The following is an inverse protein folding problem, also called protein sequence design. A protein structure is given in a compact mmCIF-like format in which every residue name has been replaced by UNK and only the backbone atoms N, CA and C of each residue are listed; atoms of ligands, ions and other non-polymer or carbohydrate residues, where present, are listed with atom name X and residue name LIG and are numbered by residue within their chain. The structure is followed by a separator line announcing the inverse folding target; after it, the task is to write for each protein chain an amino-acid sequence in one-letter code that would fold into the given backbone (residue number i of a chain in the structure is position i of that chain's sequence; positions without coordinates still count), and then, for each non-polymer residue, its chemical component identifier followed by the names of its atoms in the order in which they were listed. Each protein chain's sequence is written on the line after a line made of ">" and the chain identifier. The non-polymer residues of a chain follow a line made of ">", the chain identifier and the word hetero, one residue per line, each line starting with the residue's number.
data_IF_017105953808
#
_entry.id   IF_017105953808
#
_cell.length_a   1.000
_cell.length_b   1.000
_cell.length_c   1.000
_cell.angle_alpha   90.00
_cell.angle_beta   90.00
_cell.angle_gamma   90.00
#
_symmetry.space_group_name_H-M   'P 1'
#
loop_
_entity.id
_entity.type
_entity.pdbx_description
1 polymer ?
#
# COMPACT_ATOMS: atom_id res chain seq x y z
N UNK A 1 18.88 4.12 -9.83
CA UNK A 1 20.10 3.04 -9.98
C UNK A 1 21.24 3.20 -8.96
N UNK A 2 21.39 2.14 -7.73
CA UNK A 2 22.33 2.70 -6.95
C UNK A 2 23.70 3.34 -7.88
N UNK A 3 25.13 3.91 -6.97
CA UNK A 3 26.48 3.69 -6.81
C UNK A 3 26.96 3.07 -8.19
N UNK A 4 27.54 3.73 -9.45
CA UNK A 4 28.42 2.28 -9.71
C UNK A 4 29.98 2.50 -8.85
N UNK A 5 30.69 0.76 -8.63
CA UNK A 5 31.16 0.70 -7.93
C UNK A 5 32.67 1.73 -8.34
N UNK A 6 32.96 2.24 -9.32
CA UNK A 6 33.42 2.95 -9.35
C UNK A 6 32.94 4.71 -8.49
N UNK A 7 31.61 5.29 -8.88
CA UNK A 7 31.78 6.40 -8.26
C UNK A 7 31.45 6.12 -6.91
N UNK A 8 31.47 5.42 -6.02
CA UNK A 8 31.67 4.83 -4.62
C UNK A 8 32.95 4.99 -4.47
N UNK A 9 34.35 4.47 -5.20
CA UNK A 9 35.49 4.49 -4.96
C UNK A 9 36.22 5.64 -5.13
N UNK A 10 35.66 6.96 -5.86
CA UNK A 10 36.42 8.39 -6.17
C UNK A 10 35.97 9.01 -4.75
N UNK A 11 34.68 8.61 -4.11
CA UNK A 11 34.89 9.30 -2.90
C UNK A 11 35.55 8.91 -1.39
N UNK A 12 36.29 7.14 -2.04
CA UNK A 12 37.21 6.38 -0.80
C UNK A 12 38.36 6.94 -0.55
N UNK A 13 38.82 6.86 0.46
CA UNK A 13 40.42 6.99 0.76
C UNK A 13 41.33 6.28 0.01
N UNK A 14 40.86 5.67 -0.86
CA UNK A 14 42.09 4.88 -1.67
C UNK A 14 43.83 4.51 -0.83
N UNK A 15 43.39 4.63 0.27
CA UNK A 15 44.75 3.81 0.85
C UNK A 15 44.62 2.04 0.96
N UNK A 16 43.85 1.46 0.46
CA UNK A 16 44.15 -0.03 0.48
C UNK A 16 43.97 -0.52 1.30
N UNK A 17 44.09 -0.21 2.59
CA UNK A 17 44.79 -0.64 3.88
C UNK A 17 44.64 -2.26 4.44
N UNK A 18 43.23 -2.80 3.34
CA UNK A 18 42.49 -3.88 4.15
C UNK A 18 41.97 -4.22 5.24
N UNK A 19 41.68 -3.12 6.27
CA UNK A 19 40.64 -2.64 7.92
C UNK A 19 39.67 -2.97 7.54
N UNK A 20 38.65 -2.82 6.17
CA UNK A 20 37.50 -3.11 6.22
C UNK A 20 36.77 -5.08 5.27
N UNK A 21 38.20 -5.20 5.84
CA UNK A 21 37.73 -6.90 4.99
C UNK A 21 38.25 -6.67 3.89
N UNK A 22 38.06 -6.19 3.12
CA UNK A 22 38.52 -6.49 1.51
C UNK A 22 40.12 -5.80 1.14
N UNK A 23 40.61 -6.66 0.21
CA UNK A 23 41.97 -5.98 -0.23
C UNK A 23 42.49 -4.92 -1.01
N UNK A 24 41.19 -4.10 -1.31
CA UNK A 24 41.64 -3.20 -2.27
C UNK A 24 40.29 -2.06 -1.72
N UNK A 25 40.43 -0.43 -1.79
CA UNK A 25 39.49 0.10 -1.74
C UNK A 25 38.14 0.16 -2.85
N UNK A 26 38.90 -0.08 -4.46
CA UNK A 26 38.16 -0.40 -5.17
C UNK A 26 37.07 -1.86 -4.92
N UNK A 27 37.51 -2.95 -4.49
CA UNK A 27 37.01 -4.16 -4.17
C UNK A 27 35.81 -3.95 -3.30
N UNK A 28 36.02 -2.83 -2.08
CA UNK A 28 35.08 -2.37 -1.11
C UNK A 28 34.01 -1.89 -1.74
N UNK A 29 34.35 -0.97 -2.80
CA UNK A 29 33.47 0.17 -3.47
C UNK A 29 32.65 -1.16 -4.61
N UNK A 30 32.67 -2.17 -4.70
CA UNK A 30 32.38 -2.90 -5.55
C UNK A 30 31.18 -3.43 -4.78
N UNK A 31 32.02 -3.75 -3.27
CA UNK A 31 30.88 -4.51 -2.11
C UNK A 31 29.97 -4.00 -2.28
N UNK A 32 29.99 -2.24 -1.54
CA UNK A 32 29.44 -1.48 -1.52
C UNK A 32 27.97 -0.88 -2.25
N UNK A 33 28.90 -1.40 -3.80
CA UNK A 33 27.58 -0.97 -4.77
C UNK A 33 26.47 -2.62 -4.72
N UNK A 34 27.10 -3.50 -4.43
CA UNK A 34 26.36 -5.09 -4.66
C UNK A 34 25.87 -4.79 -3.48
N UNK A 35 25.50 -4.33 -2.14
CA UNK A 35 24.78 -4.77 -0.98
C UNK A 35 25.61 -5.22 -0.11
N UNK A 36 26.96 -5.73 -0.25
CA UNK A 36 27.20 -6.92 0.32
C UNK A 36 28.16 -6.29 0.74
N UNK A 37 28.89 -4.80 1.37
CA UNK A 37 29.34 -4.34 2.31
C UNK A 37 29.10 -3.10 3.20
N UNK A 38 28.93 -2.59 4.26
CA UNK A 38 28.55 -1.46 4.78
C UNK A 38 30.26 -0.53 5.37
N UNK A 39 29.19 1.06 4.40
CA UNK A 39 29.96 1.96 4.75
C UNK A 39 30.97 1.88 6.03
N UNK A 40 30.39 1.96 7.28
CA UNK A 40 30.70 1.46 8.78
C UNK A 40 32.46 0.77 8.67
N UNK A 41 32.11 -0.11 7.82
CA UNK A 41 33.43 -1.08 7.86
C UNK A 41 34.88 -0.40 7.85
N UNK A 42 35.08 0.51 7.21
CA UNK A 42 35.95 1.78 7.16
C UNK A 42 36.38 2.65 7.29
N UNK A 43 37.52 2.18 8.43
CA UNK A 43 37.47 3.43 9.54
C UNK A 43 38.04 4.84 8.98
N UNK A 44 38.57 5.03 7.49
CA UNK A 44 39.18 6.31 7.17
C UNK A 44 38.35 7.16 6.29
N UNK A 45 37.07 6.40 6.32
CA UNK A 45 36.12 7.52 5.44
C UNK A 45 36.05 8.61 6.37
N UNK A 46 36.18 9.94 5.56
CA UNK A 46 35.72 11.25 6.13
C UNK A 46 34.21 11.63 6.00
N UNK A 47 33.43 12.31 6.81
CA UNK A 47 32.31 12.46 7.33
C UNK A 47 31.66 13.15 5.86
N UNK A 48 32.62 13.97 4.79
CA UNK A 48 32.09 14.48 4.06
C UNK A 48 31.66 13.56 2.87
N UNK A 49 32.49 12.31 2.83
CA UNK A 49 32.78 11.42 1.85
C UNK A 49 31.84 10.68 2.41
N UNK A 50 31.39 9.84 3.55
CA UNK A 50 29.95 9.45 4.03
C UNK A 50 28.68 10.11 3.60
N UNK A 51 28.47 11.06 4.10
CA UNK A 51 27.47 12.30 3.38
C UNK A 51 27.68 12.29 2.30
N UNK A 52 28.04 12.46 1.24
CA UNK A 52 28.47 12.08 -0.47
C UNK A 52 27.74 10.77 -0.18
N UNK A 53 28.16 9.79 0.03
CA UNK A 53 28.03 8.00 -0.61
C UNK A 53 26.35 7.81 0.71
N UNK A 54 26.23 8.20 1.37
CA UNK A 54 25.12 7.88 2.32
C UNK A 54 23.43 8.92 0.81
N UNK A 55 24.22 9.85 0.90
CA UNK A 55 23.30 10.82 0.10
C UNK A 55 23.22 10.34 -1.08
N UNK A 56 23.94 9.76 -2.40
CA UNK A 56 23.53 9.05 -3.29
C UNK A 56 23.36 7.36 -3.06
N UNK A 57 23.74 7.05 -2.39
CA UNK A 57 22.76 6.00 -1.94
C UNK A 57 22.05 5.30 -1.77
N UNK A 58 21.15 6.49 -0.94
CA UNK A 58 19.88 7.10 -0.16
C UNK A 58 18.90 6.45 -1.39
N UNK A 59 17.20 6.10 -1.09
CA UNK A 59 16.46 5.78 -1.83
C UNK A 59 15.84 7.31 -2.76
N UNK A 60 15.67 7.68 -3.84
CA UNK A 60 15.09 8.80 -4.49
C UNK A 60 14.39 9.46 -3.86
N UNK A 61 13.34 8.63 -3.20
CA UNK A 61 12.31 9.26 -1.94
C UNK A 61 12.41 8.54 -0.92
N UNK A 62 12.61 9.27 0.35
CA UNK A 62 12.85 8.77 0.94
C UNK A 62 11.78 8.04 2.23
N UNK A 63 12.04 7.01 3.02
CA UNK A 63 11.37 6.05 3.60
C UNK A 63 10.58 7.16 4.64
N UNK A 64 9.34 7.39 5.22
CA UNK A 64 9.12 8.37 6.07
C UNK A 64 7.84 7.37 7.74
N UNK A 65 8.28 7.01 8.34
CA UNK A 65 7.01 6.19 9.40
C UNK A 65 6.74 7.06 10.24
N UNK A 66 5.34 6.90 10.67
CA UNK A 66 4.63 7.87 11.53
C UNK A 66 3.15 6.58 12.37
N UNK A 67 2.63 6.89 12.97
CA UNK A 67 1.89 6.23 13.82
C UNK A 67 2.13 4.91 14.01
N UNK A 68 0.70 3.86 13.62
CA UNK A 68 1.13 2.32 14.37
C UNK A 68 1.59 1.73 12.50
N UNK A 69 2.32 2.08 11.93
CA UNK A 69 3.40 1.21 11.33
C UNK A 69 2.89 1.96 9.39
N UNK A 70 2.48 2.85 9.79
CA UNK A 70 2.24 3.48 8.64
C UNK A 70 3.61 4.32 7.72
N UNK A 71 3.78 4.00 6.41
CA UNK A 71 5.06 4.28 6.38
C UNK A 71 5.09 5.44 4.49
N UNK A 72 5.25 6.52 4.40
CA UNK A 72 5.18 6.86 3.34
C UNK A 72 6.41 7.06 2.81
N UNK A 73 6.44 7.40 0.89
CA UNK A 73 7.69 6.87 0.25
C UNK A 73 8.51 6.15 0.29
N UNK A 74 9.97 5.86 -0.07
CA UNK A 74 10.43 4.98 -0.62
C UNK A 74 10.26 4.45 -1.58
N UNK A 75 10.02 5.01 -2.68
CA UNK A 75 9.44 4.69 -4.03
C UNK A 75 11.12 4.81 -4.86
N UNK A 76 11.07 3.92 -6.21
CA UNK A 76 12.03 3.94 -6.54
C UNK A 76 12.09 4.44 -8.33
N UNK A 77 10.74 4.21 -9.02
CA UNK A 77 9.92 4.08 -10.43
C UNK A 77 8.95 5.40 -10.19
N UNK A 78 9.18 5.71 -11.73
CA UNK A 78 8.08 6.49 -12.06
C UNK A 78 7.09 5.71 -12.46
N UNK A 79 6.84 4.82 -13.29
CA UNK A 79 5.87 3.89 -13.99
C UNK A 79 5.58 2.82 -13.43
N UNK A 80 4.53 2.21 -13.03
CA UNK A 80 3.70 0.62 -11.75
C UNK A 80 4.12 -0.43 -12.86
N UNK A 81 4.82 -0.24 -14.74
CA UNK A 81 4.73 -1.25 -15.23
C UNK A 81 6.72 -1.37 -15.11
N UNK A 82 7.57 -0.85 -14.70
CA UNK A 82 8.85 -0.51 -14.63
C UNK A 82 9.66 -1.56 -13.05
N UNK A 83 8.79 -1.43 -12.13
CA UNK A 83 8.17 -2.49 -11.06
C UNK A 83 7.05 -1.37 -10.26
N UNK A 84 6.39 -2.31 -9.55
CA UNK A 84 5.63 -2.52 -8.51
C UNK A 84 5.58 -1.64 -7.31
N UNK A 85 4.44 -0.21 -7.03
CA UNK A 85 4.64 0.23 -6.41
C UNK A 85 4.56 -0.32 -5.22
N UNK A 86 5.72 0.14 -3.85
CA UNK A 86 5.59 -0.49 -2.77
C UNK A 86 4.80 0.01 -1.93
N UNK A 87 4.40 1.44 -1.34
CA UNK A 87 4.09 1.90 0.06
C UNK A 87 2.74 2.22 -0.67
N UNK A 88 1.54 1.56 -0.70
CA UNK A 88 0.45 2.55 -0.67
C UNK A 88 0.30 3.50 -0.28
N UNK A 89 -0.41 4.78 -0.82
CA UNK A 89 -0.56 5.89 -1.02
C UNK A 89 -1.80 5.53 0.78
N UNK A 90 -1.04 6.60 1.97
CA UNK A 90 -2.20 6.51 2.76
C UNK A 90 -3.35 7.11 2.92
N UNK A 91 -4.55 6.40 3.58
CA UNK A 91 -5.55 7.17 3.54
C UNK A 91 -6.07 7.76 4.98
N UNK A 92 -6.27 9.05 4.83
CA UNK A 92 -6.56 9.91 6.44
C UNK A 92 -7.68 10.53 6.01
N UNK A 93 -8.59 9.97 7.12
CA UNK A 93 -9.79 10.95 7.06
C UNK A 93 -9.94 12.15 8.29
N UNK A 94 -10.36 13.48 7.77
CA UNK A 94 -10.24 14.40 8.31
C UNK A 94 -11.03 14.73 9.27
N UNK A 95 -11.25 14.98 10.46
CA UNK A 95 -11.82 15.61 11.66
C UNK A 95 -11.58 16.86 12.31
N UNK A 96 -12.31 17.86 11.65
CA UNK A 96 -12.24 19.05 12.70
C UNK A 96 -12.31 19.58 14.32
N UNK A 97 -11.53 20.22 14.96
CA UNK A 97 -11.31 20.31 16.44
C UNK A 97 -12.98 21.36 16.57
N UNK A 98 -13.55 21.42 15.88
CA UNK A 98 -14.45 22.93 15.85
C UNK A 98 -15.98 21.97 15.99
N UNK A 99 -15.87 20.62 16.04
CA UNK A 99 -17.16 19.46 15.60
C UNK A 99 -17.23 19.59 17.67
N UNK A 100 -18.50 19.09 17.90
CA UNK A 100 -18.54 18.54 19.24
C UNK A 100 -18.14 17.48 19.79
N UNK A 101 -17.99 17.09 20.89
CA UNK A 101 -16.83 15.79 21.66
C UNK A 101 -17.46 14.24 21.16
N UNK A 102 -19.22 14.79 20.82
CA UNK A 102 -20.00 13.82 20.37
C UNK A 102 -20.36 13.41 18.89
N UNK A 103 -20.23 14.56 18.07
CA UNK A 103 -20.02 14.60 16.80
C UNK A 103 -18.61 13.94 16.73
N UNK A 104 -16.99 13.80 17.14
CA UNK A 104 -15.53 13.31 17.16
C UNK A 104 -16.24 12.14 17.29
N UNK A 105 -16.30 11.86 18.26
CA UNK A 105 -16.81 10.02 18.80
C UNK A 105 -17.49 9.16 17.72
N UNK A 106 -18.36 10.36 17.35
CA UNK A 106 -19.25 8.89 16.49
C UNK A 106 -18.30 8.78 14.91
N UNK A 107 -18.12 9.94 14.38
CA UNK A 107 -16.60 10.13 13.43
C UNK A 107 -15.64 9.13 13.80
N UNK A 108 -15.27 8.99 15.10
CA UNK A 108 -13.77 8.03 14.95
C UNK A 108 -14.33 7.04 15.34
N UNK A 109 -15.42 6.22 15.63
CA UNK A 109 -16.26 5.24 15.82
C UNK A 109 -16.78 4.57 13.96
N UNK A 110 -17.07 5.37 13.24
CA UNK A 110 -17.04 5.28 11.81
C UNK A 110 -15.99 4.99 11.38
N UNK A 111 -14.82 5.76 11.29
CA UNK A 111 -13.74 5.49 10.73
C UNK A 111 -12.95 4.54 11.14
N UNK A 112 -13.07 3.61 12.51
CA UNK A 112 -13.25 2.35 12.80
C UNK A 112 -13.11 1.33 12.32
N UNK A 113 -14.45 1.34 11.83
CA UNK A 113 -15.47 0.79 11.20
C UNK A 113 -15.02 0.77 9.82
N UNK A 114 -14.10 1.53 8.95
CA UNK A 114 -14.25 1.59 7.52
C UNK A 114 -13.58 0.74 6.80
N UNK A 115 -13.71 -0.71 7.12
CA UNK A 115 -12.80 -2.18 6.78
C UNK A 115 -13.75 -2.83 5.98
N UNK A 116 -12.60 -3.63 5.09
CA UNK A 116 -13.61 -4.55 4.37
C UNK A 116 -13.04 -5.42 3.44
N UNK A 117 -13.19 -6.86 3.67
CA UNK A 117 -12.16 -8.01 2.73
C UNK A 117 -12.87 -7.91 1.88
N UNK A 118 -11.70 -7.69 0.20
CA UNK A 118 -11.79 -7.91 -0.99
C UNK A 118 -10.75 -8.99 -1.59
N UNK A 119 -11.35 -9.87 -2.40
CA UNK A 119 -10.43 -10.45 -3.03
C UNK A 119 -9.21 -11.11 -1.75
N UNK A 120 -9.51 -11.86 -0.84
CA UNK A 120 -8.63 -12.06 0.50
C UNK A 120 -7.44 -11.05 0.66
N UNK A 121 -7.76 -10.12 0.36
CA UNK A 121 -7.06 -9.32 1.40
C UNK A 121 -7.77 -7.58 1.71
N UNK A 122 -7.51 -7.83 3.16
CA UNK A 122 -8.26 -6.51 3.79
C UNK A 122 -7.87 -5.30 4.15
N UNK A 123 -8.34 -4.57 3.83
CA UNK A 123 -8.84 -2.99 3.52
C UNK A 123 -9.13 -2.39 4.65
N UNK A 124 -8.48 -1.13 5.29
CA UNK A 124 -8.89 -0.23 5.62
C UNK A 124 -8.54 1.28 5.38
N UNK A 125 -8.95 2.08 6.24
CA UNK A 125 -8.26 3.27 5.99
C UNK A 125 -7.43 3.73 6.91
N UNK A 126 -6.04 4.06 6.85
CA UNK A 126 -5.11 4.15 7.88
C UNK A 126 -4.84 5.20 8.86
N UNK A 127 -5.39 5.96 9.17
CA UNK A 127 -5.66 7.41 10.34
C UNK A 127 -6.67 8.31 9.86
N UNK A 128 -6.42 9.18 10.95
CA UNK A 128 -7.10 10.22 11.17
C UNK A 128 -6.71 11.59 11.13
N UNK A 129 -6.78 12.65 10.45
CA UNK A 129 -6.06 13.78 10.11
C UNK A 129 -7.06 15.00 10.79
N UNK A 130 -6.76 15.53 12.31
CA UNK A 130 -7.34 16.36 13.26
C UNK A 130 -7.05 17.50 12.99
N UNK A 131 -7.59 18.70 12.13
CA UNK A 131 -7.39 19.70 11.60
C UNK A 131 -7.85 20.83 12.69
N UNK A 132 -7.02 21.81 13.20
CA UNK A 132 -6.86 22.85 14.09
C UNK A 132 -8.34 23.98 13.61
N UNK A 133 -9.23 24.16 13.41
CA UNK A 133 -9.74 24.99 12.94
C UNK A 133 -10.09 26.32 13.85
N UNK A 134 -10.35 25.39 15.37
CA UNK A 134 -10.78 26.47 16.39
C UNK A 134 -9.77 27.75 16.46
N UNK A 135 -8.28 27.01 15.80
CA UNK A 135 -7.03 28.00 16.69
C UNK A 135 -7.04 28.16 18.32
N UNK A 136 -7.42 27.06 18.44
CA UNK A 136 -7.35 27.13 20.37
C UNK A 136 -6.87 26.04 20.47
N UNK A 137 -5.20 26.08 21.42
CA UNK A 137 -4.16 25.25 21.72
C UNK A 137 -4.82 24.19 22.60
N UNK A 138 -6.00 24.79 23.44
CA UNK A 138 -6.30 23.89 24.59
C UNK A 138 -7.56 22.79 24.17
N UNK A 139 -8.52 23.68 23.18
CA UNK A 139 -9.36 22.50 22.18
C UNK A 139 -8.84 21.73 21.51
N UNK A 140 -7.25 22.22 20.45
CA UNK A 140 -6.58 21.23 19.91
C UNK A 140 -6.10 20.01 20.69
N UNK A 141 -5.76 20.20 22.18
CA UNK A 141 -5.18 19.41 22.70
C UNK A 141 -5.79 18.18 23.57
N UNK A 142 -7.16 18.72 23.74
CA UNK A 142 -8.42 17.83 24.06
C UNK A 142 -8.86 17.13 23.39
N UNK A 143 -8.92 17.38 22.03
CA UNK A 143 -9.41 16.45 20.53
C UNK A 143 -7.84 15.52 20.91
N UNK A 144 -7.00 15.86 20.68
CA UNK A 144 -5.97 14.84 20.13
C UNK A 144 -5.66 14.09 20.81
N UNK A 145 -6.12 14.56 22.45
CA UNK A 145 -5.69 13.01 23.05
C UNK A 145 -7.31 12.21 23.43
N UNK A 146 -8.46 12.97 22.92
CA UNK A 146 -9.77 12.00 23.19
C UNK A 146 -9.61 11.10 22.16
N UNK A 147 -9.00 11.61 20.95
CA UNK A 147 -9.21 10.44 19.41
C UNK A 147 -8.50 9.39 19.73
N UNK A 148 -6.93 10.19 20.51
CA UNK A 148 -5.60 8.69 20.65
C UNK A 148 -6.30 7.55 21.74
N UNK A 149 -6.87 7.80 22.39
CA UNK A 149 -7.61 7.03 23.44
C UNK A 149 -8.44 6.46 22.70
N UNK A 150 -9.48 6.19 21.63
CA UNK A 150 -10.20 5.75 20.73
C UNK A 150 -9.86 5.02 19.65
N UNK A 151 -9.04 5.14 19.70
CA UNK A 151 -8.40 4.82 18.11
C UNK A 151 -6.71 4.06 18.23
N UNK A 152 -6.42 2.91 17.41
CA UNK A 152 -5.09 2.90 17.07
C UNK A 152 -4.61 3.04 16.06
N UNK A 153 -5.74 3.82 15.19
CA UNK A 153 -5.16 4.50 13.59
C UNK A 153 -4.05 5.28 13.67
N UNK A 154 -3.64 5.39 12.63
CA UNK A 154 -2.23 6.83 12.67
C UNK A 154 -3.22 8.29 12.82
N UNK A 155 -2.53 8.88 13.57
CA UNK A 155 -2.58 10.19 14.04
C UNK A 155 -1.97 11.34 13.28
N UNK A 156 -3.03 12.38 12.46
CA UNK A 156 -1.69 13.32 12.04
C UNK A 156 -2.30 14.52 12.63
N UNK A 157 -1.53 15.65 13.11
CA UNK A 157 -2.01 16.89 14.26
C UNK A 157 -1.81 17.86 12.63
N UNK A 158 -2.77 19.04 12.24
CA UNK A 158 -3.02 19.76 11.28
C UNK A 158 -2.70 21.04 11.90
N UNK A 159 -1.66 21.75 12.27
CA UNK A 159 -1.84 22.90 12.52
C UNK A 159 -1.26 23.95 12.39
N UNK A 160 -1.02 25.37 11.57
CA UNK A 160 0.01 26.28 11.62
C UNK A 160 -0.06 27.26 12.77
N UNK A 161 -0.52 26.61 14.02
CA UNK A 161 -0.72 27.53 15.58
C UNK A 161 0.44 26.75 16.26
N UNK A 162 2.03 27.36 16.28
CA UNK A 162 2.67 27.09 17.19
C UNK A 162 2.30 26.57 18.69
N UNK A 163 1.74 27.40 19.20
CA UNK A 163 1.46 27.25 20.52
C UNK A 163 0.26 25.43 20.39
N UNK A 164 -0.49 25.86 19.73
CA UNK A 164 -1.22 24.60 19.57
C UNK A 164 -0.63 23.46 18.84
N UNK A 165 0.26 23.14 18.71
CA UNK A 165 1.21 21.80 18.28
C UNK A 165 2.33 21.68 19.82
N UNK A 166 3.04 22.69 20.17
CA UNK A 166 3.61 22.60 21.61
C UNK A 166 2.71 22.06 22.70
N UNK A 167 1.20 22.26 22.68
CA UNK A 167 0.56 21.78 23.73
C UNK A 167 0.03 20.23 23.45
N UNK A 168 -0.06 20.18 22.10
CA UNK A 168 -0.64 18.69 21.71
C UNK A 168 0.18 17.85 21.65
N UNK A 169 1.24 18.26 20.79
CA UNK A 169 2.05 17.12 20.23
C UNK A 169 3.13 16.19 21.19
N UNK A 170 3.34 16.97 22.36
CA UNK A 170 4.05 16.05 23.21
C UNK A 170 3.06 14.77 24.46
N UNK A 171 1.68 15.08 24.11
CA UNK A 171 0.47 14.49 24.57
C UNK A 171 0.71 12.75 23.99
N UNK A 172 1.27 12.64 22.69
CA UNK A 172 0.75 11.87 21.98
C UNK A 172 2.14 11.32 21.01
N UNK A 173 2.95 11.91 21.20
CA UNK A 173 4.45 11.41 20.60
C UNK A 173 4.37 10.03 20.97
N UNK A 174 4.36 9.26 21.45
CA UNK A 174 5.02 8.21 21.83
C UNK A 174 3.96 7.49 20.67
N UNK A 175 3.15 7.83 20.22
CA UNK A 175 2.36 7.45 18.89
C UNK A 175 2.92 7.67 17.61
N UNK A 176 3.70 8.75 17.53
CA UNK A 176 4.90 8.92 16.52
C UNK A 176 3.47 9.60 15.70
N UNK A 177 2.69 10.88 15.70
CA UNK A 177 2.07 11.37 14.70
C UNK A 177 2.68 12.08 13.79
N UNK A 178 2.32 12.45 12.79
CA UNK A 178 2.96 12.96 11.66
C UNK A 178 2.34 14.50 11.81
N UNK A 179 3.14 15.63 12.05
CA UNK A 179 2.46 16.88 12.43
C UNK A 179 2.81 18.10 11.49
N UNK A 180 2.15 18.85 11.88
CA UNK A 180 2.13 20.31 10.61
C UNK A 180 1.36 21.09 10.80
N UNK A 181 1.64 22.19 10.41
CA UNK A 181 2.17 22.90 9.54
C UNK A 181 3.65 23.52 9.48
N UNK A 182 4.73 23.43 9.14
CA UNK A 182 5.96 24.16 9.19
C UNK A 182 5.89 24.69 7.78
N UNK A 183 5.62 26.32 7.63
CA UNK A 183 5.91 26.79 6.54
C UNK A 183 7.40 27.75 7.19
N UNK A 184 7.34 29.16 6.32
CA UNK A 184 8.35 29.74 6.02
C UNK A 184 8.33 31.01 7.02
N UNK A 185 7.24 31.09 8.10
CA UNK A 185 7.31 31.78 9.23
C UNK A 185 7.58 31.12 10.58
N UNK A 186 6.78 29.84 10.29
CA UNK A 186 7.04 28.89 11.86
C UNK A 186 8.09 27.64 12.20
N UNK A 187 8.77 27.64 10.39
CA UNK A 187 9.23 26.46 10.33
C UNK A 187 10.53 25.90 11.41
N UNK A 188 11.38 26.65 12.01
CA UNK A 188 12.53 26.39 12.71
C UNK A 188 11.70 26.20 13.95
N UNK A 189 10.37 26.75 14.91
CA UNK A 189 10.29 26.06 16.11
C UNK A 189 9.53 24.98 15.51
N UNK A 190 8.51 24.58 14.54
CA UNK A 190 8.18 23.13 14.13
C UNK A 190 8.94 22.36 13.83
N UNK A 191 9.94 22.31 13.32
CA UNK A 191 10.92 21.01 13.19
C UNK A 191 11.86 20.85 14.59
N UNK A 192 12.12 22.19 15.15
CA UNK A 192 12.90 22.24 16.59
C UNK A 192 11.72 20.74 17.57
N UNK A 193 10.47 20.90 17.58
CA UNK A 193 9.28 20.41 18.12
C UNK A 193 9.78 18.83 17.74
N UNK A 194 9.16 18.96 16.41
CA UNK A 194 9.30 17.30 16.21
C UNK A 194 10.39 16.53 16.32
N UNK A 195 12.04 17.31 15.97
CA UNK A 195 13.11 16.52 16.35
C UNK A 195 13.06 16.39 18.13
N UNK A 196 12.68 17.37 18.57
CA UNK A 196 12.56 17.28 20.04
C UNK A 196 11.79 15.64 20.28
N UNK A 197 10.57 15.79 19.87
CA UNK A 197 9.36 14.46 20.05
C UNK A 197 9.45 13.16 19.15
N UNK A 198 10.92 13.25 18.38
CA UNK A 198 11.07 12.18 17.34
C UNK A 198 10.21 12.15 16.06
N UNK A 199 8.91 12.68 16.23
CA UNK A 199 7.99 12.32 14.86
C UNK A 199 8.17 13.74 13.49
N UNK A 200 7.96 12.90 12.38
CA UNK A 200 7.76 13.73 11.09
C UNK A 200 6.95 14.72 11.04
N UNK A 201 7.53 15.60 10.38
CA UNK A 201 6.67 16.87 9.81
C UNK A 201 5.98 17.36 8.26
N UNK A 202 5.15 17.67 8.39
CA UNK A 202 4.72 18.30 7.20
C UNK A 202 5.34 20.01 6.77
N UNK A 203 6.22 19.79 5.85
CA UNK A 203 6.81 21.09 5.21
C UNK A 203 5.99 21.89 4.47
N UNK A 204 5.36 22.95 4.27
CA UNK A 204 4.18 23.43 3.57
C UNK A 204 4.37 24.91 3.03
N UNK A 205 4.72 24.68 1.57
CA UNK A 205 4.62 26.22 1.41
C UNK A 205 3.69 26.15 -0.18
N UNK A 206 3.70 27.32 -0.91
CA UNK A 206 2.85 27.72 -2.36
C UNK A 206 4.03 28.03 -3.44
N UNK A 207 3.84 26.50 -4.08
CA UNK A 207 4.41 26.20 -5.04
C UNK A 207 5.92 25.61 -5.25
N UNK A 208 6.65 24.92 -6.21
CA UNK A 208 7.57 24.28 -5.72
C UNK A 208 9.08 25.28 -5.37
N UNK A 209 9.22 26.29 -6.08
CA UNK A 209 10.67 26.98 -5.53
C UNK A 209 10.14 27.40 -4.32
N UNK A 210 9.22 28.39 -3.58
CA UNK A 210 9.41 28.27 -1.98
C UNK A 210 9.51 26.93 -1.44
N UNK A 211 8.71 26.04 -1.90
CA UNK A 211 8.64 24.62 -0.96
C UNK A 211 10.19 23.73 -1.21
N UNK A 212 11.49 24.13 -2.11
CA UNK A 212 12.31 23.96 -1.71
C UNK A 212 13.35 24.63 -1.13
N UNK A 213 13.10 26.03 -1.23
CA UNK A 213 13.79 26.89 -0.56
C UNK A 213 13.65 26.76 1.28
N UNK A 214 12.43 26.13 1.47
CA UNK A 214 11.94 26.03 2.76
C UNK A 214 12.47 24.29 3.06
N UNK A 215 12.54 23.31 2.14
CA UNK A 215 12.66 22.33 2.44
C UNK A 215 14.93 22.20 2.71
N UNK A 216 15.23 23.19 2.35
CA UNK A 216 16.91 23.59 2.02
C UNK A 216 17.20 24.01 3.58
N UNK A 217 16.30 25.12 4.14
CA UNK A 217 16.33 25.80 5.49
C UNK A 217 16.25 24.63 6.52
N UNK A 218 14.75 23.67 6.51
CA UNK A 218 14.76 22.94 7.69
C UNK A 218 16.15 22.04 7.38
N UNK A 219 16.50 21.60 6.52
CA UNK A 219 17.31 20.37 6.69
C UNK A 219 18.38 20.95 7.53
N UNK A 220 19.13 22.35 7.20
CA UNK A 220 20.14 22.83 7.80
C UNK A 220 19.80 22.76 9.52
N UNK A 221 18.69 22.65 9.86
CA UNK A 221 18.87 22.78 11.61
C UNK A 221 18.82 21.24 11.49
N UNK A 222 19.33 20.05 11.00
CA UNK A 222 19.96 18.89 11.04
C UNK A 222 18.88 17.56 11.06
N UNK A 223 17.61 18.46 10.38
CA UNK A 223 16.60 17.12 10.92
C UNK A 223 15.99 16.62 9.08
N UNK A 224 15.75 15.52 9.07
CA UNK A 224 15.23 14.60 8.12
C UNK A 224 13.97 14.02 7.70
N UNK A 225 13.40 14.32 8.70
CA UNK A 225 11.90 13.29 8.74
C UNK A 225 11.07 14.34 7.99
N UNK A 226 10.91 14.55 6.94
CA UNK A 226 10.24 15.50 6.70
C UNK A 226 8.64 14.95 5.43
N UNK A 227 7.26 15.65 5.20
CA UNK A 227 6.51 15.13 4.22
C UNK A 227 6.39 16.50 3.90
N UNK A 228 6.02 16.49 2.34
CA UNK A 228 6.18 17.62 1.49
C UNK A 228 4.49 18.18 1.30
N UNK A 229 3.98 19.05 1.72
CA UNK A 229 3.10 19.83 0.87
C UNK A 229 3.23 21.50 0.32
N UNK A 230 2.89 21.21 -1.45
CA UNK A 230 3.18 22.21 -2.01
C UNK A 230 2.27 23.50 -2.17
N UNK A 231 1.42 23.20 -1.32
CA UNK A 231 0.01 24.24 -0.80
C UNK A 231 -0.90 24.02 -1.98
N UNK A 232 -0.59 23.22 -3.03
CA UNK A 232 -1.63 23.21 -4.16
C UNK A 232 -3.58 22.80 -3.53
N UNK A 233 -4.80 22.67 -3.69
CA UNK A 233 -5.56 23.54 -3.43
C UNK A 233 -6.88 23.01 -4.20
N UNK A 234 -6.20 22.93 -5.63
CA UNK A 234 -7.35 22.71 -6.62
C UNK A 234 -6.26 21.26 -7.62
N UNK A 235 -7.37 20.53 -7.99
CA UNK A 235 -7.22 19.00 -8.54
C UNK A 235 -6.08 19.37 -9.72
N UNK A 236 -6.37 20.90 -10.85
CA UNK A 236 -5.49 20.55 -11.92
C UNK A 236 -3.64 20.82 -11.48
N UNK A 237 -3.36 21.52 -10.14
CA UNK A 237 -2.25 22.12 -9.49
C UNK A 237 -1.46 21.16 -8.78
N UNK A 238 -2.88 20.16 -7.67
CA UNK A 238 -2.21 19.01 -7.12
C UNK A 238 -1.49 18.18 -8.26
N UNK A 239 -2.16 17.59 -9.29
CA UNK A 239 -1.81 16.92 -10.11
C UNK A 239 -0.66 17.09 -11.16
N UNK A 240 -0.69 18.69 -11.33
CA UNK A 240 0.96 18.94 -11.45
C UNK A 240 1.85 18.72 -10.66
N UNK A 241 1.90 19.31 -9.37
CA UNK A 241 3.12 19.53 -8.39
C UNK A 241 3.70 17.91 -7.98
N UNK A 242 2.66 17.12 -7.86
CA UNK A 242 2.69 15.43 -7.61
C UNK A 242 3.47 15.39 -8.97
N UNK A 243 3.19 15.03 -9.98
CA UNK A 243 3.96 14.78 -10.88
C UNK A 243 5.26 15.60 -11.26
N UNK A 244 5.33 16.75 -11.29
CA UNK A 244 6.80 17.04 -11.34
C UNK A 244 7.67 17.29 -9.98
N UNK A 245 7.49 16.39 -9.15
CA UNK A 245 7.80 16.46 -7.48
C UNK A 245 8.68 15.13 -7.37
N UNK A 246 7.21 13.84 -8.76
CA UNK A 246 8.07 12.85 -8.57
C UNK A 246 9.27 12.83 -9.39
N UNK A 247 8.61 13.53 -10.91
CA UNK A 247 9.42 12.81 -11.84
C UNK A 247 11.25 14.08 -11.34
N UNK A 248 11.30 15.20 -10.68
CA UNK A 248 12.55 15.61 -10.11
C UNK A 248 13.14 15.04 -9.42
N UNK A 249 12.62 14.39 -8.32
CA UNK A 249 13.18 13.27 -7.75
C UNK A 249 13.58 12.22 -8.00
N UNK A 250 13.04 11.27 -8.92
CA UNK A 250 13.37 9.95 -9.54
C UNK A 250 14.44 10.48 -10.82
N UNK A 251 13.57 11.04 -11.87
CA UNK A 251 14.63 10.68 -12.91
C UNK A 251 15.84 11.94 -12.53
N UNK A 252 15.87 13.33 -12.36
CA UNK A 252 16.82 14.46 -11.80
C UNK A 252 17.42 14.09 -11.39
N UNK A 253 17.22 12.85 -9.69
CA UNK A 253 17.63 12.92 -8.72
C UNK A 253 18.09 14.48 -7.94
N UNK A 254 16.94 15.29 -7.94
CA UNK A 254 16.85 16.31 -7.00
C UNK A 254 16.44 16.00 -5.54
N UNK A 255 17.61 15.77 -4.68
CA UNK A 255 17.42 15.63 -3.85
C UNK A 255 16.39 16.73 -2.46
N UNK A 256 16.80 18.01 -2.39
CA UNK A 256 15.13 18.58 -1.63
C UNK A 256 13.69 18.27 -1.74
N UNK A 257 13.48 17.64 -2.71
CA UNK A 257 12.54 16.69 -3.33
C UNK A 257 12.30 15.34 -3.03
N UNK A 258 13.34 14.89 -2.49
CA UNK A 258 13.22 13.52 -2.25
C UNK A 258 12.52 12.64 -0.80
N UNK A 259 11.37 13.44 -0.59
CA UNK A 259 10.93 13.42 0.58
C UNK A 259 9.07 12.83 -0.29
N UNK A 260 8.04 12.27 0.88
CA UNK A 260 7.16 11.61 0.28
C UNK A 260 6.57 12.81 0.59
N UNK A 261 4.91 13.23 -0.59
CA UNK A 261 3.81 14.18 -0.65
C UNK A 261 2.90 13.93 0.02
N UNK A 262 1.49 15.08 0.58
CA UNK A 262 0.57 14.54 1.39
C UNK A 262 -0.31 15.53 0.47
N UNK A 263 -1.01 14.91 0.07
CA UNK A 263 -2.56 16.21 -0.56
C UNK A 263 -3.63 15.97 0.15
N UNK A 264 -4.07 17.01 -0.25
CA UNK A 264 -5.53 17.47 0.45
C UNK A 264 -6.51 17.29 -1.03
N UNK A 265 -7.84 16.40 -0.49
CA UNK A 265 -8.96 16.82 -1.43
C UNK A 265 -9.22 18.44 -0.70
N UNK A 266 -9.96 18.51 -2.38
CA UNK A 266 -11.10 20.03 -2.32
C UNK A 266 -12.24 20.09 -2.48
N UNK A 267 -12.45 18.96 -3.29
CA UNK A 267 -14.66 18.49 -3.75
C UNK A 267 -15.07 18.81 -2.04
N UNK A 268 -16.30 19.27 -2.01
CA UNK A 268 -17.56 19.13 -0.89
C UNK A 268 -18.36 18.02 -1.47
N UNK A 269 -18.68 17.62 -2.83
CA UNK A 269 -19.62 16.34 -2.84
C UNK A 269 -18.61 15.28 -3.17
N UNK A 270 -19.23 14.23 -1.84
CA UNK A 270 -18.45 13.44 -2.07
C UNK A 270 -17.86 12.37 -2.62
N UNK A 271 -18.72 12.23 -4.21
CA UNK A 271 -18.65 11.45 -5.54
C UNK A 271 -17.19 12.07 -6.42
N UNK A 272 -17.54 13.18 -6.23
CA UNK A 272 -16.37 14.16 -7.03
C UNK A 272 -15.18 14.16 -5.79
N UNK A 273 -15.25 14.30 -4.66
CA UNK A 273 -14.19 14.00 -3.91
C UNK A 273 -13.30 12.88 -3.86
N UNK A 274 -13.86 11.69 -4.01
CA UNK A 274 -13.40 10.57 -4.22
C UNK A 274 -12.74 10.14 -5.97
N UNK A 275 -13.10 10.91 -6.92
CA UNK A 275 -13.14 11.01 -8.01
C UNK A 275 -11.60 11.64 -8.07
N UNK A 276 -11.31 12.81 -7.27
CA UNK A 276 -10.00 13.64 -7.18
C UNK A 276 -9.32 12.79 -6.20
N UNK A 277 -9.42 12.29 -4.86
CA UNK A 277 -8.38 10.96 -4.44
C UNK A 277 -7.78 10.12 -5.11
N UNK A 278 -8.47 9.53 -6.38
CA UNK A 278 -8.44 8.75 -7.17
C UNK A 278 -7.57 9.08 -8.07
N UNK A 279 -7.40 10.27 -8.96
CA UNK A 279 -6.05 10.99 -9.59
C UNK A 279 -5.32 11.12 -8.75
N UNK A 280 -5.28 11.34 -7.07
CA UNK A 280 -4.15 12.07 -6.94
C UNK A 280 -3.25 10.27 -6.27
N UNK A 281 -3.99 9.34 -5.59
CA UNK A 281 -3.27 8.23 -5.57
C UNK A 281 -2.77 7.58 -7.11
N UNK A 282 -3.22 7.76 -8.17
CA UNK A 282 -2.42 7.41 -9.74
C UNK A 282 -1.78 8.04 -9.78
N UNK A 283 -0.97 9.50 -8.97
CA UNK A 283 -0.14 10.21 -9.59
C UNK A 283 0.31 10.65 -8.30
N UNK A 284 1.11 9.62 -7.58
CA UNK A 284 1.79 9.55 -6.43
C UNK A 284 2.16 10.09 -4.82
N UNK A 285 0.80 10.32 -4.83
CA UNK A 285 0.33 11.14 -3.62
C UNK A 285 1.06 10.22 -2.50
N UNK A 286 1.64 10.28 -1.48
CA UNK A 286 2.29 9.22 -0.23
C UNK A 286 0.89 8.78 0.72
N UNK A 287 0.08 10.00 0.69
CA UNK A 287 -0.92 10.24 1.63
C UNK A 287 -2.00 11.39 1.22
N UNK A 288 -3.34 10.67 1.40
CA UNK A 288 -4.20 12.02 0.85
C UNK A 288 -5.00 11.93 2.79
N UNK A 289 -5.65 13.15 2.37
CA UNK A 289 -6.32 13.64 3.47
C UNK A 289 -7.96 13.82 2.60
N UNK A 290 -8.58 13.51 3.14
CA UNK A 290 -10.11 13.20 2.78
C UNK A 290 -11.26 13.77 3.68
N UNK A 291 -12.23 14.01 3.65
CA UNK A 291 -13.56 14.41 4.46
C UNK A 291 -14.61 13.19 4.23
N UNK A 292 -14.86 12.45 2.95
CA UNK A 292 -15.91 11.24 2.91
C UNK A 292 -15.39 10.16 3.60
N UNK A 293 -16.51 9.30 4.30
CA UNK A 293 -16.13 8.66 5.97
C UNK A 293 -17.29 7.65 5.66
N UNK A 294 -17.78 7.51 4.49
CA UNK A 294 -18.67 6.43 4.59
C UNK A 294 -18.04 5.04 3.75
N UNK A 295 -18.38 4.12 3.90
CA UNK A 295 -17.79 2.61 3.18
C UNK A 295 -18.54 2.75 1.38
N UNK A 296 -19.87 3.05 1.27
CA UNK A 296 -19.87 3.60 0.03
C UNK A 296 -18.96 4.04 -0.72
N UNK A 297 -18.61 5.42 0.13
CA UNK A 297 -18.01 6.17 -1.02
C UNK A 297 -16.52 5.55 -0.83
N UNK A 298 -16.07 5.51 0.10
CA UNK A 298 -14.56 5.08 0.20
C UNK A 298 -14.09 3.64 -0.70
N UNK A 299 -15.21 2.47 -0.57
CA UNK A 299 -15.03 1.24 -1.52
C UNK A 299 -14.34 1.39 -2.73
N UNK A 300 -14.69 2.70 -4.12
CA UNK A 300 -14.48 2.43 -4.92
C UNK A 300 -12.85 3.14 -5.06
N UNK A 301 -12.15 3.86 -4.05
CA UNK A 301 -10.61 4.49 -3.76
C UNK A 301 -9.77 3.46 -3.41
N UNK A 302 -10.42 2.74 -2.29
CA UNK A 302 -10.03 1.22 -1.84
C UNK A 302 -9.97 0.35 -3.06
N UNK A 303 -10.83 0.13 -3.65
CA UNK A 303 -10.16 -1.53 -4.57
C UNK A 303 -9.26 -0.39 -6.06
N UNK A 304 -9.54 0.97 -6.42
CA UNK A 304 -8.72 1.21 -6.64
C UNK A 304 -6.88 1.10 -6.84
N UNK A 305 -6.99 1.66 -5.01
CA UNK A 305 -5.77 1.36 -4.37
C UNK A 305 -5.11 0.11 -4.34
N UNK A 306 -6.00 -1.14 -4.47
CA UNK A 306 -5.67 -2.22 -3.96
C UNK A 306 -4.95 -2.82 -6.12
N UNK A 307 -5.90 -2.50 -6.65
CA UNK A 307 -5.28 -2.86 -8.36
C UNK A 307 -3.84 -2.26 -8.49
N UNK A 308 -4.03 -0.51 -8.07
CA UNK A 308 -2.47 0.26 -8.45
C UNK A 308 -1.15 -0.74 -8.01
N UNK A 309 -1.24 -1.15 -6.59
CA UNK A 309 -0.60 -1.16 -5.57
C UNK A 309 0.08 -2.99 -6.09
N UNK A 310 -1.26 -3.68 -6.57
CA UNK A 310 -0.57 -5.06 -7.15
C UNK A 310 0.27 -5.01 -8.04
N UNK A 311 1.14 -6.23 -7.92
CA UNK A 311 2.28 -6.22 -8.69
C UNK A 311 1.61 -6.86 -9.72
N UNK A 312 2.27 -6.23 -11.58
CA UNK A 312 1.28 -6.56 -12.42
C UNK A 312 2.02 -7.77 -13.06
N UNK A 313 3.09 -8.21 -12.79
CA UNK A 313 4.11 -9.40 -13.11
C UNK A 313 4.08 -10.66 -12.12
N UNK A 314 3.27 -10.48 -10.62
CA UNK A 314 3.09 -11.31 -9.98
C UNK A 314 1.37 -11.57 -9.43
N UNK A 315 0.63 -11.87 -10.44
CA UNK A 315 -0.85 -12.04 -9.61
C UNK A 315 -1.22 -12.70 -8.40
N UNK A 316 -1.82 -12.02 -7.51
CA UNK A 316 -2.16 -12.52 -6.22
C UNK A 316 -2.87 -13.86 -6.32
N UNK A 317 -2.63 -15.08 -5.41
CA UNK A 317 -2.87 -16.71 -5.60
C UNK A 317 -3.22 -16.86 -4.51
N UNK A 318 -4.53 -17.86 -4.77
CA UNK A 318 -5.25 -18.39 -3.71
C UNK A 318 -3.96 -19.74 -3.62
N UNK A 319 -3.77 -20.36 -2.49
CA UNK A 319 -2.95 -21.86 -2.54
C UNK A 319 -3.87 -22.73 -3.14
N UNK A 320 -3.08 -23.64 -3.78
CA UNK A 320 -3.94 -24.44 -4.73
C UNK A 320 -3.93 -26.00 -3.98
N UNK A 321 -5.03 -24.94 -2.80
CA UNK A 321 -5.41 -26.77 -1.79
C UNK A 321 -7.23 -26.99 -1.90
N UNK A 322 -7.53 -28.06 -1.65
CA UNK A 322 -8.78 -28.21 -1.19
C UNK A 322 -9.65 -27.68 -0.40
N UNK A 323 -10.43 -26.19 -0.78
CA UNK A 323 -11.15 -25.40 -0.09
C UNK A 323 -12.56 -25.71 0.41
N UNK A 324 -13.07 -25.64 1.79
CA UNK A 324 -14.29 -26.24 2.38
C UNK A 324 -15.02 -24.43 1.73
N UNK A 325 -16.06 -24.38 1.31
CA UNK A 325 -17.44 -23.26 1.54
C UNK A 325 -18.74 -23.58 2.35
N UNK A 326 -18.87 -23.47 3.38
CA UNK A 326 -19.99 -23.84 4.31
C UNK A 326 -19.42 -24.92 4.94
N UNK A 327 -20.71 -25.63 5.53
CA UNK A 327 -20.90 -26.58 6.38
C UNK A 327 -20.87 -27.82 5.32
N UNK A 328 -19.46 -28.02 4.51
CA UNK A 328 -19.81 -29.26 4.01
C UNK A 328 -19.70 -30.49 4.16
N UNK A 329 -19.96 -31.88 3.01
CA UNK A 329 -20.87 -33.50 3.85
C UNK A 329 -20.21 -34.25 2.55
N UNK A 330 -20.77 -35.38 2.73
CA UNK A 330 -20.37 -36.35 1.77
C UNK A 330 -20.50 -36.31 0.09
N UNK A 331 -22.19 -35.33 0.35
CA UNK A 331 -23.27 -35.06 -0.56
C UNK A 331 -22.64 -33.67 -1.65
N UNK A 332 -21.84 -33.10 -1.05
CA UNK A 332 -21.21 -31.51 -1.34
C UNK A 332 -20.57 -31.33 -2.59
N UNK A 333 -20.95 -30.44 -3.23
CA UNK A 333 -20.37 -30.22 -4.84
C UNK A 333 -18.78 -30.12 -5.02
N UNK A 334 -17.96 -30.06 -5.64
CA UNK A 334 -16.66 -30.07 -6.04
C UNK A 334 -16.14 -29.27 -6.91
N UNK A 335 -16.42 -27.67 -7.26
CA UNK A 335 -16.28 -26.94 -7.89
C UNK A 335 -14.12 -26.53 -8.65
N UNK A 336 -14.06 -26.83 -9.53
CA UNK A 336 -12.91 -26.82 -9.98
C UNK A 336 -12.39 -25.58 -10.67
N UNK A 337 -11.75 -24.42 -10.63
CA UNK A 337 -10.78 -23.06 -10.63
C UNK A 337 -9.47 -23.27 -10.98
N UNK A 338 -9.30 -22.13 -11.15
CA UNK A 338 -7.43 -21.66 -10.79
C UNK A 338 -7.43 -21.42 -9.50
N UNK A 339 -6.00 -21.30 -9.63
CA UNK A 339 -5.37 -20.05 -8.26
C UNK A 339 -5.11 -18.68 -8.60
N UNK A 340 -5.59 -17.97 -9.70
CA UNK A 340 -5.77 -16.58 -9.56
C UNK A 340 -7.12 -16.19 -8.77
N UNK A 341 -6.40 -15.15 -7.61
CA UNK A 341 -7.22 -15.13 -6.61
C UNK A 341 -8.76 -14.29 -6.93
N UNK A 342 -8.74 -13.15 -7.92
CA UNK A 342 -9.98 -12.62 -8.55
C UNK A 342 -11.04 -14.09 -9.16
N UNK A 343 -10.26 -14.82 -9.86
CA UNK A 343 -11.09 -15.92 -10.55
C UNK A 343 -11.50 -16.93 -9.23
N UNK A 344 -10.92 -17.20 -8.31
CA UNK A 344 -11.26 -18.11 -7.10
C UNK A 344 -12.64 -17.68 -6.33
N UNK A 345 -12.10 -15.96 -5.53
CA UNK A 345 -12.76 -15.31 -5.02
C UNK A 345 -14.39 -15.15 -5.49
N UNK A 346 -14.34 -14.85 -6.60
CA UNK A 346 -15.48 -14.68 -7.76
C UNK A 346 -15.98 -16.16 -7.45
N UNK A 347 -15.76 -17.31 -7.87
CA UNK A 347 -16.60 -18.29 -7.56
C UNK A 347 -16.88 -18.65 -6.17
N UNK A 348 -15.79 -18.50 -5.04
CA UNK A 348 -16.04 -18.75 -3.71
C UNK A 348 -17.19 -17.64 -3.45
N UNK A 349 -17.73 -16.37 -3.88
CA UNK A 349 -18.75 -15.72 -3.42
C UNK A 349 -20.09 -16.09 -3.74
N UNK A 350 -20.28 -16.95 -4.92
CA UNK A 350 -21.19 -16.94 -5.87
C UNK A 350 -21.60 -18.69 -5.21
N UNK A 351 -20.76 -19.19 -4.55
CA UNK A 351 -20.72 -21.12 -3.86
C UNK A 351 -21.63 -20.48 -2.76
N UNK A 352 -21.35 -18.90 -2.18
CA UNK A 352 -21.91 -18.38 -0.33
C UNK A 352 -23.24 -17.88 -0.76
N UNK A 353 -23.32 -17.18 -1.85
CA UNK A 353 -24.43 -17.25 -2.54
C UNK A 353 -25.80 -17.75 -2.29
N UNK A 354 -24.91 -19.12 -2.80
CA UNK A 354 -26.30 -20.39 -3.52
C UNK A 354 -26.69 -20.84 -2.20
N UNK A 355 -25.95 -20.63 -0.94
CA UNK A 355 -26.64 -21.36 0.07
C UNK A 355 -26.27 -23.01 0.38
N UNK A 356 -25.02 -23.86 -0.89
CA UNK A 356 -25.13 -24.79 -1.29
C UNK A 356 -23.73 -25.35 -0.50
N UNK A 357 -23.61 -25.94 0.56
CA UNK A 357 -22.02 -26.11 1.02
C UNK A 357 -21.40 -27.05 -0.05
N UNK A 358 -20.32 -26.64 -0.27
CA UNK A 358 -19.66 -27.23 -1.46
C UNK A 358 -17.74 -26.75 -1.13
N UNK A 359 -17.16 -27.77 -1.91
CA UNK A 359 -15.89 -28.18 -2.27
C UNK A 359 -15.41 -26.85 -3.07
N UNK A 360 -13.74 -26.27 -3.46
CA UNK A 360 -13.48 -25.36 -4.20
C UNK A 360 -12.37 -25.83 -4.43
N UNK A 361 -11.65 -26.55 -5.75
CA UNK A 361 -10.85 -26.99 -6.09
C UNK A 361 -9.54 -25.96 -7.17
N UNK A 362 -8.88 -25.00 -6.45
CA UNK A 362 -8.08 -24.32 -7.08
C UNK A 362 -6.77 -24.87 -8.01
N UNK A 363 -6.59 -24.66 -9.35
CA UNK A 363 -5.09 -25.83 -9.69
C UNK A 363 -4.47 -24.47 -9.86
N UNK A 364 -3.18 -24.74 -9.60
CA UNK A 364 -1.80 -23.59 -9.87
C UNK A 364 -1.87 -23.90 -11.10
N UNK A 365 -2.17 -22.30 -11.72
CA UNK A 365 -1.86 -21.53 -13.09
C UNK A 365 -0.93 -20.37 -13.09
N UNK A 366 -0.21 -20.33 -12.07
CA UNK A 366 0.74 -19.26 -11.84
C UNK A 366 -0.18 -17.85 -11.37
N UNK A 367 -1.37 -18.15 -11.22
CA UNK A 367 -2.12 -17.03 -11.07
C UNK A 367 -2.73 -16.33 -12.39
N UNK A 368 -2.91 -17.00 -13.26
CA UNK A 368 -3.75 -17.17 -14.66
C UNK A 368 -5.77 -17.49 -13.98
N UNK A 369 -6.25 -16.84 -15.26
CA UNK A 369 -7.57 -16.94 -15.42
C UNK A 369 -8.04 -17.91 -16.11
N UNK A 370 -8.98 -18.34 -16.00
CA UNK A 370 -9.55 -19.70 -16.81
C UNK A 370 -8.64 -20.03 -18.62
N UNK A 371 -9.30 -18.84 -18.79
CA UNK A 371 -9.49 -19.05 -20.26
C UNK A 371 -7.75 -18.56 -20.85
N UNK A 372 -7.23 -17.51 -19.94
CA UNK A 372 -5.68 -17.45 -20.18
C UNK A 372 -5.22 -18.53 -19.71
N UNK A 373 -5.33 -19.55 -18.95
CA UNK A 373 -4.43 -20.64 -18.23
C UNK A 373 -4.78 -21.94 -19.19
N UNK A 374 -5.88 -21.63 -19.53
CA UNK A 374 -6.03 -22.96 -20.67
C UNK A 374 -5.64 -22.74 -22.20
N UNK A 375 -5.48 -21.54 -22.77
CA UNK A 375 -4.53 -20.83 -23.89
C UNK A 375 -2.87 -21.14 -23.54
N UNK A 376 -2.61 -21.40 -22.27
CA UNK A 376 -1.06 -21.43 -21.61
C UNK A 376 -0.86 -23.02 -21.78
N UNK A 377 -1.45 -23.85 -21.61
CA UNK A 377 -1.39 -25.14 -21.40
C UNK A 377 -1.21 -25.06 -19.54
N UNK A 378 -1.26 -24.43 -19.06
CA UNK A 378 -1.70 -24.36 -17.71
C UNK A 378 -2.89 -25.06 -16.51
N UNK A 379 -4.11 -25.02 -17.52
CA UNK A 379 -5.06 -25.52 -16.93
C UNK A 379 -5.66 -26.69 -18.10
N UNK A 380 -4.85 -27.86 -17.94
CA UNK A 380 -4.86 -29.03 -18.98
C UNK A 380 -5.59 -30.09 -17.69
N UNK A 381 -6.03 -31.26 -18.78
CA UNK A 381 -6.62 -32.52 -18.38
C UNK A 381 -5.79 -33.46 -16.93
N UNK A 382 -4.69 -33.45 -17.47
CA UNK A 382 -3.32 -34.01 -16.85
C UNK A 382 -3.35 -33.44 -15.24
N UNK A 383 -2.94 -32.05 -15.07
CA UNK A 383 -2.44 -31.34 -14.54
C UNK A 383 -4.23 -30.93 -12.86
N UNK A 384 -5.02 -30.81 -13.59
CA UNK A 384 -6.49 -30.83 -12.62
C UNK A 384 -6.36 -32.99 -12.35
N UNK A 385 -6.91 -33.83 -13.29
CA UNK A 385 -6.48 -34.91 -12.45
C UNK A 385 -5.42 -35.16 -11.27
N UNK A 386 -4.13 -34.99 -11.90
CA UNK A 386 -3.65 -34.52 -10.62
C UNK A 386 -3.81 -34.45 -9.21
N UNK A 387 -4.45 -32.97 -9.38
CA UNK A 387 -5.08 -32.21 -8.20
C UNK A 387 -5.77 -33.06 -7.86
N UNK A 388 -6.40 -33.05 -8.16
CA UNK A 388 -8.00 -34.25 -7.73
C UNK A 388 -7.47 -35.63 -6.95
N UNK A 389 -6.50 -35.86 -7.45
CA UNK A 389 -5.64 -37.31 -6.41
C UNK A 389 -4.83 -36.88 -5.43
N UNK A 390 -4.37 -35.62 -5.14
CA UNK A 390 -3.78 -35.06 -4.50
C UNK A 390 -4.16 -34.59 -3.85
N UNK A 391 -5.12 -33.89 -3.43
CA UNK A 391 -6.14 -33.27 -2.56
C UNK A 391 -7.05 -34.15 -1.53
N UNK A 392 -6.77 -35.17 -1.76
CA UNK A 392 -7.80 -35.77 -0.65
C UNK A 392 -9.44 -35.60 -0.87
N UNK A 393 -9.99 -35.00 -1.53
CA UNK A 393 -11.43 -34.77 -2.23
C UNK A 393 -12.14 -36.05 -2.33
N UNK A 394 -11.53 -37.33 -2.82
CA UNK A 394 -11.97 -38.72 -2.98
C UNK A 394 -12.31 -39.56 -1.83
N UNK A 395 -11.84 -39.11 -0.64
CA UNK A 395 -12.12 -39.20 0.68
C UNK A 395 -13.34 -38.42 1.48
N UNK A 396 -13.63 -37.22 1.01
CA UNK A 396 -14.32 -36.70 1.41
C UNK A 396 -16.30 -36.33 1.01
N UNK A 397 -16.48 -37.01 -0.35
CA UNK A 397 -17.69 -36.91 -0.84
C UNK A 397 -17.85 -37.99 -1.69
N UNK A 398 -18.61 -39.23 -1.30
CA UNK A 398 -19.53 -40.22 -1.78
C UNK A 398 -19.44 -40.26 -3.03
N UNK A 399 -19.49 -38.92 -3.68
CA UNK A 399 -19.86 -39.61 -5.41
C UNK A 399 -18.41 -39.01 -6.25
N UNK A 400 -18.52 -39.01 -7.03
CA UNK A 400 -17.13 -38.72 -8.02
C UNK A 400 -17.34 -37.96 -9.26
N UNK A 401 -18.06 -36.76 -8.77
CA UNK A 401 -18.79 -35.71 -10.01
C UNK A 401 -17.78 -34.20 -9.48
N UNK A 402 -17.58 -33.91 -10.84
CA UNK A 402 -16.44 -32.62 -10.57
C UNK A 402 -17.17 -32.11 -11.25
N UNK A 403 -17.14 -30.16 -11.14
CA UNK A 403 -17.54 -29.20 -11.52
C UNK A 403 -16.68 -28.50 -12.53
N UNK A 404 -16.24 -28.41 -13.92
CA UNK A 404 -15.41 -27.15 -14.70
C UNK A 404 -15.87 -26.05 -14.56
N UNK A 405 -15.46 -24.76 -15.30
CA UNK A 405 -15.75 -23.70 -15.88
C UNK A 405 -16.27 -24.12 -17.00
N UNK A 406 -17.34 -23.56 -17.86
CA UNK A 406 -18.22 -24.36 -18.67
C UNK A 406 -17.76 -23.52 -20.31
N UNK A 407 -16.30 -22.46 -19.79
CA UNK A 407 -15.72 -21.90 -20.91
C UNK A 407 -14.52 -23.10 -21.57
N UNK A 408 -14.46 -24.01 -20.80
CA UNK A 408 -13.14 -24.84 -20.82
C UNK A 408 -14.27 -26.55 -20.97
N UNK A 409 -15.34 -26.48 -21.10
CA UNK A 409 -16.41 -27.52 -21.51
C UNK A 409 -15.27 -28.98 -22.35
N UNK A 410 -14.90 -28.20 -23.39
CA UNK A 410 -13.77 -28.78 -24.46
C UNK A 410 -12.89 -30.07 -23.58
N UNK A 411 -12.47 -29.56 -22.65
CA UNK A 411 -11.43 -30.52 -21.99
C UNK A 411 -12.50 -31.72 -21.20
N UNK A 412 -13.89 -31.53 -20.94
CA UNK A 412 -14.72 -32.55 -19.95
C UNK A 412 -13.91 -34.38 -20.44
N UNK A 413 -14.24 -34.54 -21.15
CA UNK A 413 -13.98 -36.27 -21.85
C UNK A 413 -12.90 -36.39 -21.69
N UNK A 414 -11.83 -35.46 -22.11
CA UNK A 414 -10.27 -36.34 -21.85
C UNK A 414 -9.70 -36.00 -20.10
N UNK A 415 -10.63 -34.55 -19.04
CA UNK A 415 -10.38 -34.87 -17.47
C UNK A 415 -11.02 -36.07 -17.48
N UNK A 416 -12.68 -36.89 -18.08
CA UNK A 416 -12.86 -38.14 -16.98
C UNK A 416 -12.00 -39.39 -17.22
N UNK A 417 -11.57 -39.45 -18.74
CA UNK A 417 -10.76 -40.20 -19.21
C UNK A 417 -9.49 -40.29 -17.90
N UNK A 418 -9.21 -39.32 -17.72
CA UNK A 418 -7.50 -39.74 -17.20
C UNK A 418 -7.75 -39.09 -15.43
N UNK A 419 -9.04 -38.93 -15.21
CA UNK A 419 -8.99 -38.62 -13.06
C UNK A 419 -10.06 -39.78 -12.73
N UNK A 420 -11.08 -40.40 -13.53
CA UNK A 420 -11.77 -41.58 -13.03
C UNK A 420 -12.97 -40.72 -12.65
N UNK A 421 -13.11 -39.49 -12.61
CA UNK A 421 -13.99 -38.36 -12.45
C UNK A 421 -15.46 -38.05 -13.42
N UNK A 422 -16.76 -38.14 -12.80
CA UNK A 422 -17.27 -38.00 -13.55
C UNK A 422 -17.32 -36.10 -13.87
N UNK A 423 -17.06 -35.83 -15.03
CA UNK A 423 -17.54 -33.84 -15.20
C UNK A 423 -18.42 -33.54 -15.69
N UNK A 424 -18.73 -32.16 -14.61
CA UNK A 424 -19.65 -31.89 -15.35
C UNK A 424 -19.72 -30.44 -15.42
N UNK A 425 -20.10 -29.89 -16.43
CA UNK A 425 -19.61 -28.76 -17.33
C UNK A 425 -20.57 -27.59 -16.30
N UNK A 426 -19.97 -27.06 -15.78
CA UNK A 426 -20.72 -26.00 -14.81
C UNK A 426 -20.80 -24.60 -16.06
N UNK A 427 -21.48 -23.44 -15.59
CA UNK A 427 -21.97 -22.16 -16.11
C UNK A 427 -20.48 -21.52 -16.74
N UNK A 428 -20.41 -20.63 -17.70
CA UNK A 428 -19.51 -20.25 -18.41
C UNK A 428 -18.95 -18.93 -17.29
N UNK A 429 -19.73 -18.31 -16.81
CA UNK A 429 -19.55 -16.94 -15.92
C UNK A 429 -19.80 -17.11 -14.49
N UNK A 430 -19.36 -16.98 -13.80
CA UNK A 430 -19.41 -17.23 -11.71
C UNK A 430 -20.69 -17.39 -11.29
N UNK A 431 -21.46 -15.99 -11.90
CA UNK A 431 -22.28 -15.38 -11.82
C UNK A 431 -23.67 -16.32 -12.10
N UNK A 432 -23.47 -17.61 -13.22
CA UNK A 432 -24.65 -18.27 -13.19
C UNK A 432 -24.56 -19.49 -12.25
N UNK A 433 -23.38 -20.02 -10.95
CA UNK A 433 -23.05 -20.83 -10.51
C UNK A 433 -24.67 -20.82 -9.33
N UNK A 434 -25.01 -19.07 -8.73
CA UNK A 434 -26.18 -19.73 -8.04
C UNK A 434 -27.76 -20.22 -8.33
N UNK A 435 -27.72 -20.38 -10.24
CA UNK A 435 -28.73 -21.14 -10.54
C UNK A 435 -28.41 -22.27 -10.87
N UNK A 436 -27.89 -22.55 -11.63
CA UNK A 436 -26.72 -23.91 -11.64
C UNK A 436 -26.74 -24.69 -10.54
N UNK A 437 -26.32 -24.24 -9.54
CA UNK A 437 -25.80 -25.66 -8.56
C UNK A 437 -27.42 -25.80 -7.41
N UNK A 438 -28.42 -25.02 -8.05
CA UNK A 438 -29.57 -25.53 -7.87
C UNK A 438 -30.57 -26.58 -8.22
N UNK A 439 -30.02 -27.19 -9.73
CA UNK A 439 -30.18 -28.20 -10.29
C UNK A 439 -29.00 -28.74 -10.87
N UNK A 440 -28.18 -29.25 -9.72
CA UNK A 440 -27.53 -30.21 -9.17
C UNK A 440 -28.37 -31.41 -8.88
N UNK A 441 -27.99 -32.48 -10.08
CA UNK A 441 -27.89 -33.73 -9.13
C UNK A 441 -27.12 -34.72 -8.70
N UNK A 442 -26.07 -34.95 -7.96
CA UNK A 442 -25.17 -35.23 -7.22
C UNK A 442 -25.62 -36.77 -6.83
#
# INVERSE_FOLDING_TARGET
>A
MGLTGLEIYKQLPKKNCGECGTPTCLAFAMALASGKGSLDSCPYVTDEAREALDSASAPPIKAIKFGNGSVLGDETVLFRHDKTFYHPTTILIQISDTLSDEEIFAKVDQINNLEYDRVGLHYSVDGIAIVNNSNEPSRLTDVVKSISEKTDKSIVILSENIEALEASVPQVSERKPLIGFANSENFEKVVELAKENKVPVILKADGLDSLNDLVEKAQKLGYKEFVLDPGSRTPSQTLANLTHLRRLSIKKKFRPFGYPIIAFTSKENPLDEIAEASIYVAKYASAIVLKASSKAQLLPLLTFLQNLYTDPQKPIQVEPTLHAVGEVNENSPVYITTNFSLTYYSVEGEVEASKIPSYILPIDTDGTSVLTAYAAGKFEPEKIADALAACGVADKVSHRNVIIPGYVAVISGKLQEKSEWKVVVGPRESSGILSFSKTLAL
#
